data_IF_295168920087
#
_entry.id   IF_295168920087
#
_cell.length_a   1.000
_cell.length_b   1.000
_cell.length_c   1.000
_cell.angle_alpha   90.00
_cell.angle_beta   90.00
_cell.angle_gamma   90.00
#
_symmetry.space_group_name_H-M   'P 1'
#
loop_
_entity.id
_entity.type
_entity.pdbx_description
1 polymer ?
#
# COMPACT_ATOMS: atom_id res chain seq x y z
N UNK A 1 13.46 -2.65 16.31
CA UNK A 1 12.96 -2.65 15.13
C UNK A 1 12.15 -3.01 14.73
N UNK A 2 10.87 -2.41 13.72
CA UNK A 2 9.86 -3.19 13.70
C UNK A 2 10.15 -3.44 12.52
N UNK A 3 9.37 -5.11 11.97
CA UNK A 3 9.81 -6.04 10.35
C UNK A 3 7.92 -6.45 9.72
N UNK A 4 7.29 -6.01 11.12
CA UNK A 4 5.96 -6.22 9.81
C UNK A 4 5.01 -5.16 10.46
N UNK A 5 3.95 -4.77 9.16
CA UNK A 5 2.67 -4.10 9.23
C UNK A 5 1.69 -5.04 9.31
N UNK A 6 0.62 -4.61 9.93
CA UNK A 6 -0.37 -5.84 10.09
C UNK A 6 -1.45 -4.67 9.86
N UNK A 7 -2.04 -5.06 8.81
CA UNK A 7 -3.45 -4.26 8.25
C UNK A 7 -4.94 -4.94 8.81
N UNK A 8 -5.36 -4.58 9.37
CA UNK A 8 -6.37 -5.40 9.94
C UNK A 8 -7.41 -5.07 9.10
N UNK A 9 -7.62 -5.11 7.71
CA UNK A 9 -9.20 -4.54 7.04
C UNK A 9 -10.51 -5.22 6.98
N UNK A 10 -11.76 -4.53 6.80
CA UNK A 10 -12.69 -5.11 6.64
C UNK A 10 -12.97 -6.78 6.44
N UNK A 11 -12.03 -6.89 5.59
CA UNK A 11 -12.13 -8.35 5.18
C UNK A 11 -11.29 -9.66 6.40
N UNK A 12 -10.47 -8.87 6.97
CA UNK A 12 -9.60 -9.46 7.35
C UNK A 12 -8.17 -9.41 7.76
N UNK A 13 -7.43 -9.88 8.31
CA UNK A 13 -5.89 -9.18 8.74
C UNK A 13 -5.00 -9.84 7.36
N UNK A 14 -4.27 -9.04 7.38
CA UNK A 14 -2.94 -8.91 6.07
C UNK A 14 -1.90 -8.50 6.86
N UNK A 15 -1.03 -9.49 6.60
CA UNK A 15 0.72 -9.07 7.81
C UNK A 15 1.83 -8.89 6.65
N UNK A 16 2.08 -8.11 6.24
CA UNK A 16 3.18 -7.42 5.32
C UNK A 16 4.76 -7.25 5.98
N UNK A 17 5.29 -7.94 5.46
CA UNK A 17 7.01 -8.10 5.53
C UNK A 17 7.39 -6.10 5.32
N UNK A 18 7.91 -5.66 6.03
CA UNK A 18 8.36 -4.60 5.64
C UNK A 18 9.95 -4.78 4.85
N UNK A 19 10.40 -4.35 3.81
CA UNK A 19 11.57 -4.10 3.05
C UNK A 19 12.44 -2.82 3.44
N UNK A 20 12.95 -2.13 4.32
CA UNK A 20 13.88 -1.34 4.63
C UNK A 20 15.23 -1.13 3.63
N UNK A 21 15.40 -2.00 3.38
CA UNK A 21 16.39 -2.78 2.41
C UNK A 21 16.31 -2.29 1.21
N UNK A 22 15.12 -2.10 0.75
CA UNK A 22 14.40 -1.39 -0.57
C UNK A 22 14.28 -0.26 -0.48
N UNK A 23 13.54 0.20 0.35
CA UNK A 23 13.02 1.42 0.36
C UNK A 23 13.06 2.01 1.61
N UNK A 24 14.11 2.57 2.82
CA UNK A 24 14.27 3.12 3.89
C UNK A 24 13.35 3.85 4.42
N UNK A 25 13.32 5.02 3.28
CA UNK A 25 12.29 5.99 3.63
C UNK A 25 10.49 5.43 3.57
N UNK A 26 10.69 4.93 2.07
CA UNK A 26 9.15 4.73 2.27
C UNK A 26 8.68 3.98 3.55
N UNK A 27 9.63 2.79 4.17
CA UNK A 27 9.22 2.13 5.64
C UNK A 27 9.22 3.08 6.06
N UNK A 28 9.68 3.83 6.32
CA UNK A 28 9.60 4.77 7.79
C UNK A 28 8.49 5.66 7.63
N UNK A 29 8.12 5.80 6.57
CA UNK A 29 6.89 6.82 6.12
C UNK A 29 5.68 5.89 6.51
N UNK A 30 5.48 4.99 5.76
CA UNK A 30 4.90 4.09 6.10
C UNK A 30 3.83 3.72 7.54
N UNK A 31 5.23 3.17 8.06
CA UNK A 31 5.14 2.57 9.31
C UNK A 31 4.78 4.39 10.53
N UNK A 32 5.36 4.83 10.43
CA UNK A 32 5.23 6.36 11.51
C UNK A 32 3.33 6.53 10.74
N UNK A 33 2.85 6.58 9.64
CA UNK A 33 1.76 7.19 9.35
C UNK A 33 0.81 6.17 10.06
N UNK A 34 1.33 4.53 9.97
CA UNK A 34 -0.20 3.87 10.83
C UNK A 34 0.33 3.58 12.17
N UNK A 35 1.63 4.37 12.87
CA UNK A 35 1.87 4.56 14.57
C UNK A 35 0.78 5.23 14.69
N UNK A 36 0.84 6.37 13.83
CA UNK A 36 0.27 7.57 14.49
C UNK A 36 -1.63 7.35 13.92
N UNK A 37 -2.18 6.41 13.72
CA UNK A 37 -3.31 6.07 13.05
C UNK A 37 -3.83 6.52 12.22
N UNK A 38 -2.97 7.06 11.17
CA UNK A 38 -3.00 7.55 10.11
C UNK A 38 -4.20 7.14 8.79
N UNK A 39 -3.74 5.40 8.69
CA UNK A 39 -4.42 4.65 8.16
C UNK A 39 -5.90 4.07 8.61
N UNK A 40 -6.17 4.17 9.94
CA UNK A 40 -6.93 3.95 10.31
C UNK A 40 -8.64 3.92 9.67
N UNK A 41 -9.21 3.44 9.30
CA UNK A 41 -10.81 3.91 8.60
C UNK A 41 -10.16 4.46 6.98
N UNK A 42 -9.42 4.05 6.52
CA UNK A 42 -9.31 4.39 5.06
C UNK A 42 -9.45 3.40 4.49
N UNK A 43 -9.89 3.72 3.04
CA UNK A 43 -10.63 2.96 2.10
C UNK A 43 -9.33 2.86 1.02
N UNK A 44 -10.09 1.40 0.29
CA UNK A 44 -9.87 1.20 -0.92
C UNK A 44 -10.32 1.45 -1.73
N UNK A 45 -9.35 2.89 -2.18
CA UNK A 45 -10.71 3.45 -3.24
C UNK A 45 -10.52 3.13 -4.76
N UNK A 46 -9.35 2.33 -5.04
CA UNK A 46 -9.33 1.61 -6.52
C UNK A 46 -8.70 0.19 -6.28
N UNK A 47 -9.65 -0.85 -6.64
CA UNK A 47 -9.32 -2.13 -6.88
C UNK A 47 -9.89 -2.50 -7.82
N UNK A 48 -8.64 -3.28 -8.75
CA UNK A 48 -9.00 -3.55 -10.10
C UNK A 48 -8.11 -5.43 -10.34
N UNK A 49 -9.13 -6.14 -10.30
CA UNK A 49 -9.35 -7.39 -10.49
C UNK A 49 -8.42 -7.96 -11.45
N UNK A 50 -6.89 -8.83 -11.07
CA UNK A 50 -6.13 -9.45 -11.65
C UNK A 50 -4.80 -8.41 -11.39
N UNK A 51 -5.10 -7.42 -11.29
CA UNK A 51 -4.10 -6.43 -11.13
C UNK A 51 -3.72 -5.92 -9.74
N UNK A 52 -4.19 -4.85 -9.07
CA UNK A 52 -4.11 -4.74 -7.56
C UNK A 52 -5.05 -3.61 -6.68
N UNK A 53 -4.72 -3.76 -5.76
CA UNK A 53 -5.66 -2.80 -4.67
C UNK A 53 -4.73 -1.34 -3.70
N UNK A 54 -5.45 -0.62 -4.17
CA UNK A 54 -5.09 0.98 -4.09
C UNK A 54 -6.05 1.40 -2.70
N UNK A 55 -4.87 1.70 -1.71
CA UNK A 55 -6.12 2.84 -0.82
C UNK A 55 -4.62 3.53 -0.46
N UNK A 56 -4.45 3.95 0.96
CA UNK A 56 -3.88 5.12 1.71
C UNK A 56 -3.88 7.02 1.77
N UNK A 57 -5.01 6.92 0.90
CA UNK A 57 -5.91 8.39 0.91
C UNK A 57 -6.76 8.73 2.02
N UNK A 58 -6.77 9.34 2.81
CA UNK A 58 -7.36 10.20 3.73
C UNK A 58 -8.46 10.46 3.50
N UNK A 59 -8.70 10.59 2.44
CA UNK A 59 -10.14 11.67 1.51
C UNK A 59 -11.11 10.16 0.86
N UNK A 60 -10.56 9.09 0.43
CA UNK A 60 -10.64 7.94 -0.01
C UNK A 60 -11.34 8.48 -1.41
N UNK A 61 -10.43 9.49 -2.38
CA UNK A 61 -11.10 9.95 -3.47
C UNK A 61 -9.89 9.56 -4.72
N UNK A 62 -8.29 9.33 -4.41
CA UNK A 62 -7.37 8.92 -5.00
C UNK A 62 -6.62 10.19 -5.21
N UNK A 63 -7.00 11.60 -4.64
CA UNK A 63 -6.64 13.01 -4.65
C UNK A 63 -5.47 13.42 -3.64
N UNK A 64 -5.48 12.77 -2.34
CA UNK A 64 -5.31 13.42 -1.26
C UNK A 64 -4.07 12.19 -0.88
N UNK A 65 -3.47 12.59 0.27
CA UNK A 65 -2.24 12.54 1.23
C UNK A 65 -2.03 12.64 2.58
N UNK A 66 -1.16 12.31 3.02
CA UNK A 66 -0.39 13.10 4.27
C UNK A 66 0.02 14.44 4.21
N UNK A 67 -0.48 15.19 5.34
CA UNK A 67 0.26 16.59 5.45
C UNK A 67 2.12 16.57 5.17
N UNK A 68 2.55 15.45 5.15
CA UNK A 68 4.05 15.08 5.30
C UNK A 68 4.86 16.01 3.23
N UNK A 69 6.25 15.78 3.48
CA UNK A 69 6.34 15.84 2.11
C UNK A 69 6.20 14.86 1.18
N UNK A 70 6.52 14.57 0.02
CA UNK A 70 6.65 13.69 -1.05
C UNK A 70 7.53 13.00 -1.06
N UNK A 71 7.84 12.14 -0.85
CA UNK A 71 9.08 11.18 -1.28
C UNK A 71 10.06 11.11 -2.13
N UNK A 72 11.27 11.41 -2.15
CA UNK A 72 11.84 10.88 -3.34
C UNK A 72 11.70 9.25 -3.84
N UNK A 73 11.82 8.80 -5.09
CA UNK A 73 11.61 7.31 -5.09
C UNK A 73 12.98 6.58 -4.83
N UNK A 74 12.88 5.64 -4.69
CA UNK A 74 13.90 4.59 -4.09
C UNK A 74 13.54 3.35 -5.11
N UNK A 75 13.39 3.35 -6.23
CA UNK A 75 13.31 2.03 -7.04
C UNK A 75 14.27 1.67 -6.98
N UNK A 76 13.57 0.10 -7.16
CA UNK A 76 14.81 -1.03 -7.31
C UNK A 76 14.64 -2.11 -8.75
N UNK A 77 15.60 -3.20 -8.23
CA UNK A 77 15.31 -4.65 -9.28
C UNK A 77 14.21 -5.30 -9.08
N UNK A 78 13.39 -4.91 -7.70
CA UNK A 78 12.39 -6.18 -6.85
C UNK A 78 11.64 -6.36 -7.95
N UNK A 79 10.71 -7.36 -8.60
CA UNK A 79 9.64 -7.70 -9.10
C UNK A 79 8.51 -6.83 -8.75
N UNK A 80 7.43 -6.83 -9.91
CA UNK A 80 5.97 -6.50 -9.00
C UNK A 80 5.25 -7.60 -9.31
N UNK A 81 5.36 -8.62 -8.38
CA UNK A 81 4.47 -9.95 -8.67
C UNK A 81 3.58 -10.14 -7.18
N UNK A 82 2.74 -11.21 -7.16
CA UNK A 82 1.64 -11.16 -6.32
C UNK A 82 1.74 -10.70 -5.09
N UNK A 83 1.05 -10.11 -3.91
CA UNK A 83 1.73 -9.80 -2.68
C UNK A 83 2.61 -8.63 -2.60
N UNK A 84 2.79 -8.25 -3.60
CA UNK A 84 4.08 -7.09 -3.24
C UNK A 84 3.08 -6.17 -2.90
N UNK A 85 3.98 -4.79 -2.28
CA UNK A 85 2.94 -3.23 -1.58
C UNK A 85 4.22 -2.49 -2.55
N UNK A 86 3.56 -1.36 -2.89
CA UNK A 86 4.50 -0.50 -3.65
C UNK A 86 3.58 0.70 -3.56
N UNK A 87 4.04 1.91 -3.49
CA UNK A 87 4.23 3.01 -3.68
C UNK A 87 3.39 3.63 -4.81
N UNK A 88 1.82 4.22 -4.79
CA UNK A 88 1.83 4.88 -5.43
C UNK A 88 2.00 6.17 -5.70
N UNK A 89 2.14 6.82 -6.73
CA UNK A 89 2.65 8.41 -7.18
C UNK A 89 1.79 9.04 -8.09
N UNK A 90 2.05 9.95 -8.57
CA UNK A 90 1.61 10.43 -9.80
C UNK A 90 2.98 10.50 -10.28
N UNK A 91 2.58 11.26 -11.78
CA UNK A 91 3.56 11.21 -12.68
C UNK A 91 4.99 11.49 -12.79
N UNK A 92 5.01 12.63 -12.00
CA UNK A 92 6.70 12.91 -10.72
C UNK A 92 6.68 11.97 -10.47
N UNK A 93 8.17 10.75 -10.47
CA UNK A 93 8.44 9.89 -9.70
C UNK A 93 8.74 10.07 -8.07
N UNK A 94 8.84 11.45 -8.09
CA UNK A 94 9.27 12.30 -6.44
C UNK A 94 8.27 12.20 -5.80
N UNK A 95 7.04 11.95 -6.26
CA UNK A 95 5.48 12.59 -6.02
C UNK A 95 4.65 11.58 -4.69
N UNK A 96 5.13 10.06 -4.26
CA UNK A 96 5.06 9.16 -3.22
C UNK A 96 4.87 10.07 -2.24
N UNK A 97 3.43 9.83 -1.44
CA UNK A 97 3.18 10.34 -0.30
C UNK A 97 2.71 9.26 0.75
N UNK A 98 1.65 8.77 0.89
CA UNK A 98 0.67 7.98 1.58
C UNK A 98 0.12 6.94 0.96
N UNK A 99 -0.46 7.07 -0.28
CA UNK A 99 -1.10 5.88 -1.18
C UNK A 99 -0.14 5.03 -1.50
N UNK A 100 -0.68 3.54 -1.32
CA UNK A 100 -0.16 2.54 -1.63
C UNK A 100 -0.77 1.24 -2.26
N UNK A 101 -0.05 0.22 -3.05
CA UNK A 101 -1.30 -0.76 -3.66
C UNK A 101 -0.25 -2.35 -3.52
N UNK A 102 -1.25 -2.93 -3.45
CA UNK A 102 -1.31 -4.21 -2.98
C UNK A 102 -1.49 -5.38 -4.30
N UNK A 103 -0.25 -5.43 -4.76
CA UNK A 103 -0.22 -6.42 -6.39
C UNK A 103 -1.08 -7.69 -6.37
N UNK A 104 -2.42 -8.15 -6.81
CA UNK A 104 -2.97 -9.23 -7.27
C UNK A 104 -2.49 -10.46 -8.02
N UNK A 105 -1.78 -9.68 -9.22
CA UNK A 105 -0.85 -10.77 -9.67
C UNK A 105 0.30 -10.18 -10.39
N UNK A 106 1.06 -10.46 -11.32
CA UNK A 106 2.23 -9.97 -11.89
C UNK A 106 1.63 -8.87 -12.54
N UNK A 107 2.54 -7.92 -12.00
CA UNK A 107 2.80 -6.66 -13.07
C UNK A 107 4.09 -5.77 -13.04
N UNK A 108 4.87 -6.84 -13.74
CA UNK A 108 6.16 -6.57 -14.07
C UNK A 108 6.25 -5.20 -14.84
N UNK A 109 5.49 -5.03 -15.74
CA UNK A 109 5.34 -3.82 -16.49
C UNK A 109 5.61 -2.14 -15.33
N UNK A 110 5.93 -2.48 -14.23
CA UNK A 110 5.75 -1.71 -13.07
C UNK A 110 7.40 -1.56 -12.49
N UNK A 111 8.20 -2.67 -12.86
CA UNK A 111 9.26 -2.69 -12.21
C UNK A 111 10.17 -1.66 -12.61
N UNK A 112 11.19 -1.37 -11.87
CA UNK A 112 11.96 0.04 -11.70
C UNK A 112 11.22 1.21 -11.86
N UNK A 113 9.83 1.26 -11.98
CA UNK A 113 9.17 2.86 -12.27
C UNK A 113 8.70 2.75 -10.51
N UNK A 114 8.36 1.93 -9.87
CA UNK A 114 7.51 2.40 -8.34
C UNK A 114 8.35 1.80 -7.06
N UNK A 115 8.36 2.31 -6.17
CA UNK A 115 8.74 2.01 -4.68
C UNK A 115 8.18 0.69 -4.17
N UNK A 116 9.40 -0.65 -4.20
CA UNK A 116 8.45 -1.94 -3.71
C UNK A 116 8.59 -1.45 -2.26
N UNK A 117 7.99 -1.48 -1.36
CA UNK A 117 8.26 -0.89 0.70
C UNK A 117 7.53 -2.45 1.20
N UNK A 118 6.95 -3.28 0.72
CA UNK A 118 6.93 -4.68 1.65
C UNK A 118 6.42 -5.82 0.68
N UNK A 119 5.90 -6.64 1.02
CA UNK A 119 5.05 -8.04 0.79
C UNK A 119 4.43 -8.87 1.60
N UNK A 120 2.99 -9.36 0.95
CA UNK A 120 2.31 -9.97 2.14
C UNK A 120 2.97 -11.30 2.37
N UNK A 121 2.75 -11.67 3.76
CA UNK A 121 3.47 -12.27 4.11
C UNK A 121 2.27 -13.93 4.62
N UNK A 122 1.02 -13.48 5.15
CA UNK A 122 -0.36 -13.84 5.66
C UNK A 122 -1.25 -12.85 5.81
N UNK A 123 -2.37 -13.60 5.12
CA UNK A 123 -3.80 -13.06 4.92
C UNK A 123 -3.76 -12.54 3.41
N UNK A 124 -3.29 -13.03 2.53
CA UNK A 124 -3.49 -12.69 0.68
C UNK A 124 -4.91 -12.40 0.51
N UNK A 125 -5.81 -13.74 1.14
CA UNK A 125 -6.97 -14.40 1.06
C UNK A 125 -7.58 -12.84 1.07
N UNK A 126 -7.75 -12.01 2.31
CA UNK A 126 -8.16 -11.01 2.51
C UNK A 126 -8.09 -9.87 1.65
N UNK A 127 -6.98 -9.99 1.01
CA UNK A 127 -6.61 -8.88 -0.22
C UNK A 127 -7.87 -9.08 -1.40
N UNK A 128 -7.41 -10.12 -1.67
CA UNK A 128 -8.20 -10.78 -2.45
C UNK A 128 -9.96 -10.66 -2.89
N UNK A 129 -10.48 -10.57 -1.31
CA UNK A 129 -11.81 -10.63 -0.59
C UNK A 129 -12.16 -9.25 -0.96
N UNK A 130 -11.20 -7.86 -0.86
CA UNK A 130 -11.80 -6.25 -1.45
C UNK A 130 -12.55 -6.44 -2.06
N UNK A 131 -13.53 -5.52 -2.44
CA UNK A 131 -14.35 -5.41 -3.11
C UNK A 131 -13.91 -4.76 -4.39
N UNK A 132 -14.39 -4.52 -5.87
CA UNK A 132 -13.53 -4.38 -6.76
C UNK A 132 -14.39 -3.44 -7.45
N UNK A 133 -13.59 -1.88 -8.28
CA UNK A 133 -14.06 -1.51 -8.86
C UNK A 133 -13.19 -0.03 -8.88
N UNK A 134 -13.53 1.15 -9.28
CA UNK A 134 -12.61 2.31 -8.99
C UNK A 134 -13.55 3.83 -9.02
N UNK A 135 -14.40 3.82 -7.98
CA UNK A 135 -14.06 3.19 -7.03
C UNK A 135 -15.29 1.81 -6.77
N UNK A 136 -14.99 1.23 -5.86
CA UNK A 136 -15.80 0.19 -5.13
C UNK A 136 -16.70 0.64 -4.60
N UNK A 137 -18.42 0.54 -5.20
CA UNK A 137 -19.30 0.75 -4.92
C UNK A 137 -19.92 0.47 -3.14
N UNK A 138 -19.27 -0.61 -2.38
CA UNK A 138 -19.14 -0.08 -1.06
C UNK A 138 -17.01 -1.03 -0.74
N UNK A 139 -16.61 0.32 -0.50
CA UNK A 139 -15.21 0.02 -0.56
C UNK A 139 -14.60 -0.84 0.86
N UNK A 140 -13.90 -1.71 0.57
CA UNK A 140 -12.93 -2.13 1.78
C UNK A 140 -12.38 -1.29 2.11
N UNK A 141 -12.14 -1.10 3.62
CA UNK A 141 -11.04 -0.58 4.25
C UNK A 141 -10.10 -0.83 5.22
N UNK A 142 -8.78 -0.03 5.73
CA UNK A 142 -8.46 -0.72 7.16
C UNK A 142 -9.01 0.06 8.25
N UNK A 143 -8.91 -1.62 9.02
CA UNK A 143 -10.06 -0.87 10.21
C UNK A 143 -8.91 -0.43 11.39
N UNK A 144 -7.50 -1.13 10.89
CA UNK A 144 -6.38 -0.67 11.89
C UNK A 144 -5.10 -1.27 11.31
N UNK A 145 -4.04 -0.26 11.57
CA UNK A 145 -2.73 -0.41 10.84
C UNK A 145 -1.84 -0.57 11.95
N UNK A 146 -0.90 -1.53 12.43
CA UNK A 146 -0.30 -1.82 13.43
C UNK A 146 1.11 -2.52 13.13
N UNK A 147 2.14 -1.74 13.77
CA UNK A 147 3.27 -1.75 13.43
C UNK A 147 3.99 -2.86 14.54
N UNK A 148 4.79 -3.85 14.20
CA UNK A 148 5.33 -4.85 15.40
C UNK A 148 6.78 -5.17 14.48
#
# INVERSE_FOLDING_TARGET
MSDTLTLSLSTGDVVIRLRPDLAPQHVERITGLASEGFYDGVVFHRVIPGFMAQGGDPTGTGMGGSPLPDLPQEFSSEPHVRGVCSMARAQNPNSANSQFFICFDDARFLDNQYTVWGEVIEGMDNVDALPKGEPPREPGKIVKATVS
#
